data_IF_588669033985
#
_entry.id   IF_588669033985
#
_cell.length_a   1.000
_cell.length_b   1.000
_cell.length_c   1.000
_cell.angle_alpha   90.00
_cell.angle_beta   90.00
_cell.angle_gamma   90.00
#
_symmetry.space_group_name_H-M   'P 1'
#
loop_
_entity.id
_entity.type
_entity.pdbx_description
1 polymer ?
#
# COMPACT_ATOMS: atom_id res chain seq x y z
N UNK A 1 24.41 1.66 2.99
CA UNK A 1 23.73 0.77 3.95
C UNK A 1 24.43 -0.54 3.97
N UNK A 2 25.36 -0.95 4.80
CA UNK A 2 25.72 -2.55 4.59
C UNK A 2 24.30 -3.74 4.42
N UNK A 3 23.11 -3.56 5.02
CA UNK A 3 22.31 -4.88 4.61
C UNK A 3 21.12 -4.06 3.54
N UNK A 4 21.35 -2.72 2.36
CA UNK A 4 20.75 -2.43 1.51
C UNK A 4 19.56 -3.80 0.54
N UNK A 5 21.09 -4.89 0.40
CA UNK A 5 20.80 -5.96 -0.53
C UNK A 5 19.65 -7.00 -0.05
N UNK A 6 19.82 -7.01 1.45
CA UNK A 6 18.49 -7.83 2.15
C UNK A 6 17.63 -7.11 2.48
N UNK A 7 17.38 -5.75 2.31
CA UNK A 7 16.12 -5.15 3.05
C UNK A 7 15.61 -4.97 1.63
N UNK A 8 16.31 -4.78 0.12
CA UNK A 8 15.65 -4.80 -1.05
C UNK A 8 15.07 -6.52 -1.78
N UNK A 9 15.38 -7.54 -1.47
CA UNK A 9 14.78 -8.69 -1.10
C UNK A 9 14.11 -8.58 -0.50
N UNK A 10 13.69 -8.34 0.76
CA UNK A 10 12.84 -8.70 1.67
C UNK A 10 11.58 -7.74 1.14
N UNK A 11 12.04 -6.38 0.72
CA UNK A 11 10.90 -5.70 0.18
C UNK A 11 10.09 -5.86 -1.14
N UNK A 12 10.67 -6.70 -1.78
CA UNK A 12 10.26 -7.70 -2.82
C UNK A 12 9.54 -8.71 -3.03
N UNK A 13 10.16 -9.46 -1.78
CA UNK A 13 9.26 -10.67 -1.45
C UNK A 13 7.65 -10.09 -1.47
N UNK A 14 7.37 -8.92 -0.47
CA UNK A 14 6.37 -8.72 -0.12
C UNK A 14 5.56 -8.24 -0.96
N UNK A 15 5.83 -8.19 -2.19
CA UNK A 15 5.25 -7.98 -3.67
C UNK A 15 4.45 -9.51 -4.39
N UNK A 16 5.08 -10.23 -3.38
CA UNK A 16 4.84 -11.68 -4.02
C UNK A 16 3.07 -12.38 -4.10
N UNK A 17 2.59 -11.88 -2.52
CA UNK A 17 1.29 -12.07 -2.87
C UNK A 17 0.26 -11.15 -3.32
N UNK A 18 0.52 -9.70 -4.15
CA UNK A 18 -0.03 -8.49 -4.73
C UNK A 18 0.01 -9.53 -5.95
N UNK A 19 1.21 -9.59 -6.46
CA UNK A 19 1.37 -10.23 -8.08
C UNK A 19 0.38 -11.89 -7.91
N UNK A 20 0.46 -12.69 -7.10
CA UNK A 20 0.10 -14.16 -7.03
C UNK A 20 -1.08 -13.76 -6.97
N UNK A 21 -2.16 -13.26 -6.25
CA UNK A 21 -3.42 -13.03 -6.08
C UNK A 21 -4.11 -12.56 -7.12
N UNK A 22 -3.47 -11.06 -7.28
CA UNK A 22 -4.13 -10.76 -8.89
C UNK A 22 -4.28 -11.47 -9.97
N UNK A 23 -3.21 -12.21 -10.31
CA UNK A 23 -2.90 -12.95 -11.33
C UNK A 23 -3.86 -14.09 -11.10
N UNK A 24 -3.85 -14.92 -10.31
CA UNK A 24 -4.94 -16.14 -9.58
C UNK A 24 -6.01 -15.85 -9.72
N UNK A 25 -6.86 -14.63 -9.67
CA UNK A 25 -7.91 -14.33 -9.24
C UNK A 25 -8.66 -14.42 -10.59
N UNK A 26 -8.08 -13.81 -11.85
CA UNK A 26 -8.70 -14.24 -13.60
C UNK A 26 -9.04 -15.97 -13.61
N UNK A 27 -8.34 -16.66 -12.98
CA UNK A 27 -8.79 -18.81 -13.60
C UNK A 27 -9.80 -18.54 -12.30
N UNK A 28 -9.17 -18.72 -10.94
CA UNK A 28 -10.22 -19.29 -9.73
C UNK A 28 -11.59 -18.33 -9.71
N UNK A 29 -11.24 -16.91 -10.20
CA UNK A 29 -12.88 -15.64 -9.26
C UNK A 29 -13.42 -16.19 -7.87
N UNK A 30 -12.55 -16.49 -7.18
CA UNK A 30 -13.21 -16.40 -5.83
C UNK A 30 -12.99 -15.45 -5.02
N UNK A 31 -14.51 -15.07 -4.67
CA UNK A 31 -14.50 -13.76 -3.45
C UNK A 31 -13.23 -13.62 -2.00
N UNK A 32 -12.83 -15.20 -1.77
CA UNK A 32 -11.75 -15.56 -0.81
C UNK A 32 -10.50 -14.99 -1.22
N UNK A 33 -9.92 -14.74 -2.68
CA UNK A 33 -8.97 -14.63 -3.01
C UNK A 33 -8.78 -12.78 -3.01
N UNK A 34 -10.25 -12.01 -3.59
CA UNK A 34 -10.04 -10.75 -3.52
C UNK A 34 -9.83 -10.43 -1.82
N UNK A 35 -10.23 -11.06 -1.11
CA UNK A 35 -11.04 -10.67 0.89
C UNK A 35 -9.20 -10.75 1.10
N UNK A 36 -8.48 -12.10 0.41
CA UNK A 36 -7.24 -12.28 0.90
C UNK A 36 -6.54 -10.94 0.55
N UNK A 37 -6.52 -10.61 -0.83
CA UNK A 37 -5.46 -9.72 -1.48
C UNK A 37 -6.22 -7.75 -0.91
N UNK A 38 -7.41 -8.20 -0.36
CA UNK A 38 -7.88 -6.45 0.59
C UNK A 38 -7.01 -6.72 1.95
N UNK A 39 -6.96 -7.87 2.52
CA UNK A 39 -6.55 -7.87 3.74
C UNK A 39 -5.35 -7.58 3.78
N UNK A 40 -4.61 -8.24 2.83
CA UNK A 40 -3.00 -8.25 2.20
C UNK A 40 -2.48 -6.45 2.33
N UNK A 41 -3.16 -5.78 1.45
CA UNK A 41 -3.14 -4.50 1.09
C UNK A 41 -3.42 -3.20 2.16
N UNK A 42 -4.55 -3.65 3.17
CA UNK A 42 -4.40 -2.93 4.74
C UNK A 42 -3.77 -3.56 5.54
N UNK A 43 -3.15 -4.52 5.96
CA UNK A 43 -1.82 -4.97 6.47
C UNK A 43 -0.74 -4.27 6.08
N UNK A 44 -0.30 -3.97 5.00
CA UNK A 44 0.58 -3.65 4.29
C UNK A 44 0.52 -1.89 4.39
N UNK A 45 -0.69 -1.43 3.76
CA UNK A 45 -0.65 0.26 4.24
C UNK A 45 -0.33 0.29 5.71
N UNK A 46 -1.32 -0.42 6.44
CA UNK A 46 -1.37 0.11 8.09
C UNK A 46 0.41 -0.04 8.40
N UNK A 47 1.32 -1.11 8.14
CA UNK A 47 2.73 -0.96 8.50
C UNK A 47 3.23 0.61 7.67
N UNK A 48 2.99 0.52 6.67
CA UNK A 48 3.60 2.20 5.80
C UNK A 48 3.26 3.38 6.75
N UNK A 49 1.58 3.57 7.37
CA UNK A 49 1.24 4.88 7.82
C UNK A 49 2.22 4.75 9.47
N UNK A 50 2.54 3.60 9.92
CA UNK A 50 2.88 3.31 10.92
C UNK A 50 4.50 3.52 11.11
N UNK A 51 5.39 3.11 9.99
CA UNK A 51 6.71 3.25 9.66
C UNK A 51 6.69 4.84 9.27
N UNK A 52 5.83 5.86 8.57
CA UNK A 52 5.78 6.96 8.11
C UNK A 52 5.67 7.94 9.57
N UNK A 53 4.98 7.37 10.54
CA UNK A 53 4.40 8.02 11.94
C UNK A 53 5.55 8.21 12.42
N UNK A 54 6.47 7.00 12.51
CA UNK A 54 7.69 6.79 13.39
C UNK A 54 8.80 8.19 12.71
N UNK A 55 8.80 7.89 11.25
CA UNK A 55 9.87 8.80 10.82
C UNK A 55 9.70 10.76 10.97
N UNK A 56 8.25 10.89 11.32
CA UNK A 56 7.91 12.14 11.12
C UNK A 56 8.06 12.62 12.43
N UNK A 57 8.10 12.12 13.25
CA UNK A 57 8.58 12.35 14.96
C UNK A 57 9.63 12.50 14.97
N UNK A 58 10.67 12.02 14.47
CA UNK A 58 11.97 11.93 14.17
C UNK A 58 12.90 12.43 13.15
N UNK A 59 12.25 13.13 11.81
CA UNK A 59 12.71 14.10 10.86
C UNK A 59 12.49 15.59 11.44
N UNK A 60 13.36 15.78 11.37
CA UNK A 60 13.70 17.63 12.19
C UNK A 60 13.38 18.14 10.76
N UNK A 61 12.75 18.63 10.95
CA UNK A 61 11.64 20.00 9.45
C UNK A 61 11.42 20.84 10.35
N UNK A 62 11.70 22.20 9.49
CA UNK A 62 10.55 23.53 9.54
C UNK A 62 9.49 23.07 9.45
N UNK A 63 8.86 22.59 8.88
CA UNK A 63 7.62 22.22 7.90
C UNK A 63 6.42 22.15 9.27
N UNK A 64 5.69 22.03 9.19
CA UNK A 64 4.16 22.47 10.13
C UNK A 64 3.67 20.49 10.05
N UNK A 65 4.36 20.08 10.88
CA UNK A 65 3.87 18.41 10.76
C UNK A 65 2.29 17.90 11.47
N UNK A 66 1.86 18.56 11.94
CA UNK A 66 0.99 18.42 12.57
C UNK A 66 -0.52 17.68 11.51
N UNK A 67 -0.56 18.10 10.59
CA UNK A 67 -1.38 17.76 9.45
C UNK A 67 -1.18 16.30 9.02
N UNK A 68 -0.23 16.37 8.62
CA UNK A 68 0.93 14.81 8.11
C UNK A 68 0.44 13.94 9.19
N UNK A 69 1.08 13.90 10.84
CA UNK A 69 0.94 13.53 11.77
C UNK A 69 -0.73 13.33 11.53
N UNK A 70 -2.01 13.75 11.46
CA UNK A 70 -3.00 13.42 11.91
C UNK A 70 -3.72 12.16 10.87
N UNK A 71 -3.13 12.82 9.25
CA UNK A 71 -3.34 12.36 8.16
C UNK A 71 -2.95 10.53 8.66
N UNK A 72 -1.46 10.50 9.06
CA UNK A 72 -0.99 8.78 9.23
C UNK A 72 -1.57 8.13 10.11
N UNK A 73 -1.88 8.57 11.26
CA UNK A 73 -2.61 8.32 12.65
C UNK A 73 -4.33 7.63 12.62
N UNK A 74 -4.89 8.10 11.51
CA UNK A 74 -6.21 8.08 11.07
C UNK A 74 -6.43 7.10 9.96
N UNK A 75 -5.26 7.30 9.35
CA UNK A 75 -5.44 6.36 7.92
C UNK A 75 -5.43 5.51 8.16
N UNK A 76 -4.89 3.98 9.16
CA UNK A 76 -5.21 2.79 9.21
C UNK A 76 -6.97 2.73 9.30
N UNK A 77 -6.93 3.51 10.65
CA UNK A 77 -7.99 3.72 11.01
C UNK A 77 -9.72 3.44 9.98
N UNK A 78 -9.32 4.96 9.28
CA UNK A 78 -10.67 5.05 8.23
C UNK A 78 -10.14 3.70 7.15
N UNK A 79 -9.10 3.02 6.79
CA UNK A 79 -8.84 2.07 5.97
C UNK A 79 -9.19 0.65 6.64
N UNK A 80 -9.29 0.50 7.95
CA UNK A 80 -10.23 -0.89 8.46
C UNK A 80 -11.81 -0.21 8.15
N UNK A 81 -12.36 0.84 8.28
CA UNK A 81 -13.70 1.22 7.73
C UNK A 81 -14.18 1.19 6.60
N UNK A 82 -12.87 1.25 5.95
CA UNK A 82 -13.59 0.95 4.40
C UNK A 82 -13.59 -0.62 4.27
N UNK A 83 -12.75 -1.17 4.05
CA UNK A 83 -12.48 -2.73 4.44
C UNK A 83 -14.02 -3.33 4.54
N UNK A 84 -14.20 -3.14 5.81
CA UNK A 84 -15.65 -3.59 6.39
C UNK A 84 -17.01 -3.20 5.66
N UNK A 85 -17.16 -1.78 5.77
CA UNK A 85 -18.34 -1.39 4.86
C UNK A 85 -18.35 -0.71 3.52
N UNK A 86 -17.30 -0.97 2.73
CA UNK A 86 -17.30 -0.40 1.37
C UNK A 86 -17.17 -1.53 0.47
N UNK A 87 -18.22 -1.44 -0.66
CA UNK A 87 -17.99 -2.42 -1.88
C UNK A 87 -16.45 -2.76 -2.52
N UNK A 88 -16.05 -4.02 -2.71
CA UNK A 88 -14.75 -4.35 -3.44
C UNK A 88 -14.13 -3.47 -4.61
N UNK A 89 -15.14 -2.73 -5.40
CA UNK A 89 -14.36 -1.94 -6.41
C UNK A 89 -13.96 -0.72 -6.05
N UNK A 90 -14.88 -0.53 -5.00
CA UNK A 90 -14.57 0.90 -3.81
C UNK A 90 -13.82 1.12 -3.40
N UNK A 91 -13.76 -0.10 -2.32
CA UNK A 91 -12.35 -0.36 -1.38
C UNK A 91 -10.86 -0.41 -2.02
N UNK A 92 -10.97 -1.22 -3.22
CA UNK A 92 -9.86 -1.39 -4.18
C UNK A 92 -9.02 -0.21 -4.45
N UNK A 93 -9.98 0.77 -5.15
CA UNK A 93 -10.04 1.94 -5.63
C UNK A 93 -9.32 2.85 -4.45
N UNK A 94 -10.00 2.88 -3.22
CA UNK A 94 -9.05 3.57 -2.01
C UNK A 94 -7.68 3.29 -1.45
N UNK A 95 -7.84 2.10 -1.54
CA UNK A 95 -6.27 1.17 -1.09
C UNK A 95 -5.01 2.23 -2.19
N UNK A 96 -5.45 1.61 -3.35
CA UNK A 96 -4.48 2.28 -4.42
C UNK A 96 -4.09 3.54 -4.39
N UNK A 97 -5.30 4.87 -3.84
CA UNK A 97 -4.88 5.89 -3.81
C UNK A 97 -4.26 6.10 -2.35
N UNK A 98 -4.22 5.45 -1.40
CA UNK A 98 -3.69 5.63 0.25
C UNK A 98 -2.67 5.07 -0.30
N UNK A 99 -2.18 3.98 -1.13
CA UNK A 99 -0.16 3.52 -1.60
C UNK A 99 0.10 5.00 -2.12
N UNK A 100 -0.40 5.75 -3.07
CA UNK A 100 0.19 6.61 -4.17
C UNK A 100 0.62 7.70 -2.94
N UNK A 101 -0.40 7.96 -1.91
CA UNK A 101 -0.63 9.14 -0.89
C UNK A 101 0.63 8.75 -0.08
N UNK A 102 0.96 7.73 0.55
CA UNK A 102 2.07 7.06 1.60
C UNK A 102 3.38 7.69 0.11
N UNK A 103 3.19 7.23 -1.00
CA UNK A 103 4.42 7.48 -1.89
C UNK A 103 4.61 8.97 -2.19
N UNK A 104 3.73 9.86 -1.96
CA UNK A 104 4.25 11.00 -1.49
C UNK A 104 4.76 12.13 -0.36
N UNK A 105 4.23 11.14 0.58
CA UNK A 105 4.64 11.06 2.02
C UNK A 105 6.03 11.06 1.67
N UNK A 106 6.50 9.93 0.90
CA UNK A 106 8.19 9.06 1.36
C UNK A 106 8.83 10.22 -0.02
N UNK A 107 8.16 10.68 -0.75
CA UNK A 107 8.84 11.74 -1.62
C UNK A 107 9.39 12.82 -1.09
N UNK A 108 8.49 13.04 0.03
CA UNK A 108 8.83 14.81 0.89
C UNK A 108 9.28 14.01 2.33
N UNK A 109 9.64 13.50 3.02
CA UNK A 109 9.93 13.56 3.77
C UNK A 109 11.59 12.23 4.10
N UNK A 110 11.09 11.48 3.20
CA UNK A 110 12.52 10.36 2.90
C UNK A 110 13.27 10.85 2.88
N UNK A 111 14.48 10.82 3.55
CA UNK A 111 15.90 11.36 2.80
C UNK A 111 16.69 10.32 2.28
N UNK A 112 16.73 9.09 2.53
CA UNK A 112 17.43 7.74 1.91
C UNK A 112 16.80 7.62 0.53
N UNK A 113 17.62 8.10 -0.69
CA UNK A 113 17.17 8.56 -2.24
C UNK A 113 17.40 6.86 -2.45
N UNK A 114 18.23 5.87 -2.22
CA UNK A 114 18.32 4.47 -2.47
C UNK A 114 16.93 3.70 -1.93
N UNK A 115 16.49 4.18 -0.96
CA UNK A 115 15.03 3.29 -0.36
C UNK A 115 14.02 3.46 -0.87
N UNK A 116 14.18 5.23 -1.09
CA UNK A 116 13.13 5.92 -2.30
C UNK A 116 12.72 5.61 -3.25
N UNK A 117 14.01 4.99 -4.14
CA UNK A 117 13.58 4.26 -5.36
C UNK A 117 13.27 2.94 -5.67
N UNK A 118 13.56 2.23 -4.66
CA UNK A 118 12.89 1.22 -4.26
C UNK A 118 11.20 0.95 -3.97
N UNK A 119 10.82 1.91 -2.58
CA UNK A 119 9.82 2.34 -2.23
C UNK A 119 8.68 2.50 -3.28
N UNK A 120 9.53 3.35 -4.28
CA UNK A 120 8.45 4.08 -5.24
C UNK A 120 8.44 2.70 -6.35
N UNK A 121 9.30 1.93 -6.95
CA UNK A 121 8.97 0.66 -7.54
C UNK A 121 7.92 -0.22 -7.00
N UNK A 122 8.52 -0.68 -5.83
CA UNK A 122 7.08 -1.26 -5.27
C UNK A 122 5.64 -0.53 -5.32
N UNK A 123 5.68 0.19 -5.18
CA UNK A 123 4.15 1.18 -4.91
C UNK A 123 3.42 1.06 -6.15
N UNK A 124 4.43 1.27 -7.19
CA UNK A 124 3.92 1.15 -8.66
C UNK A 124 3.56 0.13 -8.93
N UNK A 125 4.28 -1.30 -9.05
CA UNK A 125 3.89 -2.41 -8.78
C UNK A 125 2.80 -2.60 -7.81
N UNK A 126 2.59 -2.36 -6.87
CA UNK A 126 1.11 -2.47 -5.60
C UNK A 126 0.09 -2.18 -6.85
N UNK A 127 -0.01 -0.93 -7.21
CA UNK A 127 -1.08 -0.11 -7.92
C UNK A 127 -1.60 -0.69 -8.83
N UNK A 128 0.10 -1.20 -10.02
CA UNK A 128 -0.90 -2.11 -11.16
C UNK A 128 -1.33 -3.25 -10.52
N UNK A 129 -1.12 -4.02 -9.41
CA UNK A 129 -1.80 -5.59 -8.96
C UNK A 129 -3.61 -5.21 -8.62
N UNK A 130 -3.73 -3.78 -8.16
CA UNK A 130 -4.68 -3.35 -7.90
C UNK A 130 -5.72 -3.13 -9.37
N UNK A 131 -5.12 -2.34 -10.22
CA UNK A 131 -5.65 -2.57 -11.37
C UNK A 131 -5.94 -3.81 -11.81
N UNK A 132 -5.16 -4.54 -12.02
CA UNK A 132 -5.14 -6.28 -12.66
C UNK A 132 -6.26 -6.94 -11.80
N UNK A 133 -5.94 -6.93 -10.66
CA UNK A 133 -7.58 -7.64 -9.69
C UNK A 133 -9.12 -6.85 -10.23
N UNK A 134 -9.01 -5.24 -10.18
CA UNK A 134 -10.03 -4.80 -10.91
C UNK A 134 -10.80 -5.21 -12.06
N UNK A 135 -9.92 -5.03 -12.85
CA UNK A 135 -9.88 -6.10 -14.38
C UNK A 135 -10.61 -6.92 -14.65
N UNK A 136 -10.15 -8.06 -13.11
CA UNK A 136 -10.11 -9.51 -13.44
C UNK A 136 -11.82 -9.35 -12.78
N UNK A 137 -12.23 -8.66 -12.11
CA UNK A 137 -13.96 -8.59 -11.18
C UNK A 137 -14.94 -8.07 -12.21
N UNK A 138 -14.14 -6.76 -13.13
CA UNK A 138 -15.42 -6.47 -14.36
C UNK A 138 -15.82 -7.17 -15.25
N UNK A 139 -15.14 -8.32 -15.96
CA UNK A 139 -15.92 -9.01 -16.63
C UNK A 139 -17.13 -9.94 -16.24
N UNK A 140 -17.20 -9.93 -14.23
CA UNK A 140 -18.25 -11.14 -14.30
C UNK A 140 -19.27 -10.59 -13.18
N UNK A 141 -19.29 -9.49 -13.54
CA UNK A 141 -20.60 -8.52 -12.79
C UNK A 141 -21.07 -8.26 -11.20
N UNK A 142 -19.94 -8.55 -10.67
CA UNK A 142 -19.90 -8.54 -9.05
C UNK A 142 -19.33 -7.10 -8.96
#
# INVERSE_FOLDING_TARGET
MNNLKIIKTLCYSGLIPFYVLSVLNFYVKSFIIIDIFTIYSLVILSFLFGSTWLYLIIVETKENIKLFLLFVILSPIFLILCEIFLKIQIKLLIFAIFFFLVQLLDNKFLKNLDYLKIRKKLTILVIVSHILILISIYPNGI
#
